data_IF_341623911006
#
_entry.id   IF_341623911006
#
_cell.length_a   1.000
_cell.length_b   1.000
_cell.length_c   1.000
_cell.angle_alpha   90.00
_cell.angle_beta   90.00
_cell.angle_gamma   90.00
#
_symmetry.space_group_name_H-M   'P 1'
#
loop_
_entity.id
_entity.type
_entity.pdbx_description
1 polymer ?
#
# COMPACT_ATOMS: atom_id res chain seq x y z
N UNK A 1 -5.81 7.15 -2.34
CA UNK A 1 -6.22 5.71 -1.89
C UNK A 1 -6.49 6.25 0.02
N UNK A 2 -5.44 6.70 0.77
CA UNK A 2 -5.59 7.65 1.60
C UNK A 2 -7.09 8.08 2.46
N UNK A 3 -6.97 9.12 1.59
CA UNK A 3 -8.18 9.92 1.56
C UNK A 3 -9.54 8.79 1.77
N UNK A 4 -9.89 7.96 0.48
CA UNK A 4 -11.08 7.15 0.08
C UNK A 4 -11.17 6.38 1.76
N UNK A 5 -9.63 5.81 2.15
CA UNK A 5 -9.95 4.93 3.12
C UNK A 5 -10.07 5.24 4.25
N UNK A 6 -9.61 6.56 5.11
CA UNK A 6 -10.09 7.93 5.78
C UNK A 6 -11.91 7.65 5.89
N UNK A 7 -12.23 8.09 4.46
CA UNK A 7 -13.69 8.17 4.51
C UNK A 7 -14.47 6.50 5.02
N UNK A 8 -14.08 5.31 4.60
CA UNK A 8 -14.05 4.12 4.78
C UNK A 8 -14.53 3.94 6.51
N UNK A 9 -13.53 4.31 6.94
CA UNK A 9 -13.44 4.36 8.69
C UNK A 9 -14.12 4.99 9.02
N UNK A 10 -14.72 6.76 8.95
CA UNK A 10 -15.27 7.44 9.35
C UNK A 10 -16.67 6.82 9.20
N UNK A 11 -17.44 6.32 7.81
CA UNK A 11 -18.97 5.73 7.77
C UNK A 11 -19.02 4.59 8.19
N UNK A 12 -17.71 3.93 8.65
CA UNK A 12 -17.83 2.53 9.57
C UNK A 12 -18.15 1.05 8.56
N UNK A 13 -17.76 1.77 7.24
CA UNK A 13 -17.75 0.03 6.22
C UNK A 13 -16.49 -0.85 6.43
N UNK A 14 -15.49 -0.07 7.34
CA UNK A 14 -14.13 -0.95 8.06
C UNK A 14 -14.12 -0.64 9.03
N UNK A 15 -14.18 -1.72 10.43
CA UNK A 15 -13.71 -1.27 11.25
C UNK A 15 -13.05 -3.04 11.88
N UNK A 16 -12.05 -2.28 12.93
CA UNK A 16 -11.58 -3.40 13.68
C UNK A 16 -10.21 -4.03 12.87
N UNK A 17 -9.54 -3.02 11.88
CA UNK A 17 -8.61 -3.49 11.05
C UNK A 17 -7.77 -2.66 11.03
N UNK A 18 -6.44 -2.84 10.94
CA UNK A 18 -5.27 -2.10 10.93
C UNK A 18 -4.55 -1.31 9.58
N UNK A 19 -4.12 -0.23 9.25
CA UNK A 19 -3.63 0.02 8.22
C UNK A 19 -2.49 0.24 8.58
N UNK A 20 -1.67 -0.49 7.74
CA UNK A 20 -0.18 0.37 7.61
C UNK A 20 0.41 1.02 6.46
N UNK A 21 1.18 2.11 6.18
CA UNK A 21 1.74 2.78 5.41
C UNK A 21 3.16 2.38 5.41
N UNK A 22 3.63 1.39 4.72
CA UNK A 22 5.22 0.80 4.94
C UNK A 22 5.55 1.09 3.65
N UNK A 23 6.00 2.42 3.28
CA UNK A 23 6.72 3.43 2.43
C UNK A 23 7.59 4.48 2.67
N UNK A 24 8.41 4.96 3.28
CA UNK A 24 9.39 5.83 3.12
C UNK A 24 8.96 6.60 2.65
N UNK A 25 8.91 6.51 1.32
CA UNK A 25 8.54 7.86 0.60
C UNK A 25 7.06 8.00 0.15
N UNK A 26 5.81 7.44 0.28
CA UNK A 26 4.41 7.11 0.48
C UNK A 26 4.78 8.32 2.26
N UNK A 27 5.35 7.83 3.07
CA UNK A 27 4.84 8.87 4.66
C UNK A 27 5.64 10.35 4.07
N UNK A 28 6.55 10.54 4.02
CA UNK A 28 7.18 11.99 3.00
C UNK A 28 6.51 12.73 2.20
N UNK A 29 6.15 11.86 1.05
CA UNK A 29 4.65 12.51 0.18
C UNK A 29 3.34 12.95 1.53
N UNK A 30 2.76 11.93 1.43
CA UNK A 30 1.62 12.33 2.91
C UNK A 30 1.80 13.58 3.74
N UNK A 31 3.11 13.79 4.51
CA UNK A 31 3.72 14.83 4.94
C UNK A 31 3.59 16.03 4.26
N UNK A 32 4.35 16.10 2.73
CA UNK A 32 4.11 17.34 2.26
C UNK A 32 2.65 17.57 1.84
N UNK A 33 1.53 16.57 1.63
CA UNK A 33 0.57 16.94 1.28
C UNK A 33 -0.50 17.57 2.46
N UNK A 34 0.23 16.87 3.46
CA UNK A 34 -0.36 17.76 4.47
C UNK A 34 -0.04 19.57 4.87
N UNK A 35 1.03 19.76 4.36
CA UNK A 35 1.94 21.16 4.21
C UNK A 35 0.96 22.43 3.25
N UNK A 36 0.21 21.60 2.35
CA UNK A 36 -0.07 22.61 0.93
C UNK A 36 -1.85 22.23 0.50
N UNK A 37 -2.68 22.36 1.68
CA UNK A 37 -3.94 22.21 1.38
C UNK A 37 -4.49 23.04 0.45
N UNK A 38 -3.86 24.15 0.12
CA UNK A 38 -4.48 24.86 -0.66
C UNK A 38 -4.88 24.91 -2.18
N UNK A 39 -3.48 23.26 -2.65
CA UNK A 39 -3.75 22.66 -4.03
C UNK A 39 -4.95 21.14 -4.06
N UNK A 40 -5.71 21.08 -2.84
CA UNK A 40 -6.72 20.33 -2.81
C UNK A 40 -7.87 20.77 -3.78
N UNK A 41 -8.63 19.62 -3.90
CA UNK A 41 -9.93 19.95 -4.11
C UNK A 41 -11.22 20.83 -3.44
N UNK A 42 -12.29 21.08 -3.56
CA UNK A 42 -13.36 21.84 -2.94
C UNK A 42 -13.63 21.61 -1.89
N UNK A 43 -14.28 19.49 -2.23
CA UNK A 43 -14.60 18.91 -0.94
C UNK A 43 -13.87 18.37 -0.49
N UNK A 44 -12.76 17.98 -0.11
CA UNK A 44 -11.79 17.94 0.83
C UNK A 44 -10.89 18.97 1.66
N UNK A 45 -10.98 20.22 0.81
CA UNK A 45 -10.94 21.64 2.05
C UNK A 45 -11.93 21.69 2.73
N UNK A 46 -13.27 21.62 2.05
CA UNK A 46 -14.60 21.53 3.16
C UNK A 46 -14.37 20.59 4.60
N UNK A 47 -13.71 19.25 4.02
CA UNK A 47 -13.33 18.70 5.50
C UNK A 47 -12.27 18.85 6.13
N UNK A 48 -11.00 19.26 5.86
CA UNK A 48 -9.94 19.84 6.84
C UNK A 48 -10.53 21.12 7.88
N UNK A 49 -11.06 22.13 6.37
CA UNK A 49 -11.73 23.18 7.33
C UNK A 49 -13.06 22.67 8.56
N UNK A 50 -13.57 21.69 8.67
CA UNK A 50 -14.55 21.27 9.17
C UNK A 50 -13.47 20.91 11.04
N UNK A 51 -12.47 20.67 10.60
CA UNK A 51 -10.98 19.94 11.44
C UNK A 51 -11.08 18.96 11.16
N UNK A 52 -11.12 18.31 10.37
CA UNK A 52 -10.88 16.78 9.88
C UNK A 52 -9.24 16.75 9.34
N UNK A 53 -8.55 15.72 9.93
CA UNK A 53 -7.38 15.61 9.26
C UNK A 53 -7.65 13.81 8.55
N UNK A 54 -8.01 14.29 7.27
CA UNK A 54 -8.32 13.37 5.93
C UNK A 54 -7.30 12.37 5.25
N UNK A 55 -6.17 12.49 6.30
CA UNK A 55 -4.93 11.23 6.16
C UNK A 55 -5.17 10.46 7.61
N UNK A 56 -5.70 10.81 8.39
CA UNK A 56 -5.72 9.99 10.14
C UNK A 56 -7.09 9.41 10.11
N UNK A 57 -6.98 8.08 10.25
CA UNK A 57 -8.18 7.15 10.99
C UNK A 57 -7.73 6.65 12.03
N UNK A 58 -8.84 5.77 12.89
CA UNK A 58 -8.61 4.52 13.93
C UNK A 58 -7.99 3.76 12.97
N UNK A 59 -6.83 3.18 13.55
CA UNK A 59 -5.99 1.82 12.92
C UNK A 59 -5.34 2.18 11.94
N UNK A 60 -4.93 3.53 11.54
CA UNK A 60 -3.73 4.04 10.75
C UNK A 60 -2.28 4.02 11.24
N UNK A 61 -1.25 3.42 10.60
CA UNK A 61 0.15 3.46 10.98
C UNK A 61 1.14 3.79 9.61
N UNK A 62 1.79 4.63 9.92
CA UNK A 62 2.83 5.25 9.34
C UNK A 62 4.15 4.41 10.00
N UNK A 63 4.68 3.74 8.94
CA UNK A 63 5.74 2.66 9.81
C UNK A 63 7.27 3.22 9.32
N UNK A 64 7.57 3.79 9.93
CA UNK A 64 9.08 4.40 10.62
C UNK A 64 10.18 3.25 10.58
N UNK A 65 10.05 2.02 11.07
CA UNK A 65 11.10 1.61 11.43
C UNK A 65 10.62 0.38 10.09
N UNK A 66 11.29 -1.18 10.80
CA UNK A 66 11.33 -2.74 10.18
C UNK A 66 9.93 -2.79 9.77
N UNK A 67 10.34 -3.59 8.73
CA UNK A 67 9.01 -4.01 8.09
C UNK A 67 8.33 -5.55 9.05
N UNK A 68 9.23 -5.98 9.57
CA UNK A 68 8.95 -7.16 10.43
C UNK A 68 7.68 -6.46 11.64
N UNK A 69 8.03 -5.48 11.92
CA UNK A 69 6.66 -5.08 12.95
C UNK A 69 5.10 -5.16 12.48
N UNK A 70 5.07 -4.61 11.10
CA UNK A 70 4.35 -4.97 10.02
C UNK A 70 4.12 -6.36 10.06
N UNK A 71 4.79 -7.61 9.55
CA UNK A 71 4.60 -8.47 9.11
C UNK A 71 3.86 -9.73 10.67
N UNK A 72 4.54 -8.98 11.48
CA UNK A 72 4.18 -9.30 12.79
C UNK A 72 2.99 -9.01 13.87
N UNK A 73 2.16 -8.14 13.10
CA UNK A 73 1.18 -7.41 13.75
C UNK A 73 -0.25 -8.44 13.58
N UNK A 74 -1.12 -8.20 14.20
CA UNK A 74 -2.52 -9.37 13.95
C UNK A 74 -3.40 -9.22 12.90
N UNK A 75 -3.56 -10.33 12.25
CA UNK A 75 -4.70 -10.20 11.28
C UNK A 75 -6.28 -9.89 11.68
N UNK A 76 -6.86 -9.13 10.72
CA UNK A 76 -7.02 -8.72 9.72
C UNK A 76 -6.20 -7.45 9.86
N UNK A 77 -5.48 -7.10 8.69
CA UNK A 77 -4.80 -5.98 8.19
C UNK A 77 -4.84 -5.59 6.82
N UNK A 78 -4.47 -4.40 6.44
CA UNK A 78 -4.40 -3.60 5.21
C UNK A 78 -2.55 -3.06 5.59
N UNK A 79 -2.04 -3.21 4.15
CA UNK A 79 -0.61 -2.65 3.94
C UNK A 79 -0.64 -2.14 2.52
N UNK A 80 0.04 -0.86 2.90
CA UNK A 80 0.27 0.17 1.69
C UNK A 80 1.18 0.27 1.10
N UNK A 81 2.19 -0.97 0.52
CA UNK A 81 3.31 -0.88 0.74
C UNK A 81 3.48 -0.46 -1.51
N UNK A 82 5.12 0.32 -1.23
CA UNK A 82 5.13 0.83 -2.93
C UNK A 82 6.39 0.16 -2.95
N UNK A 83 6.88 -0.39 -4.08
CA UNK A 83 6.51 0.38 -5.29
C UNK A 83 5.02 0.37 -5.85
N UNK A 84 4.72 1.04 -6.77
CA UNK A 84 3.30 0.80 -7.51
C UNK A 84 3.44 -0.39 -8.67
N UNK A 85 4.76 -0.53 -9.10
CA UNK A 85 4.33 -1.51 -9.88
C UNK A 85 5.23 -2.58 -9.93
N UNK A 86 5.63 -2.63 -8.62
CA UNK A 86 6.69 -3.71 -8.02
C UNK A 86 7.89 -3.93 -8.73
N UNK A 87 8.44 -2.91 -8.76
CA UNK A 87 9.81 -2.98 -9.45
C UNK A 87 10.58 -2.59 -8.37
N UNK A 88 10.53 -2.57 -7.20
CA UNK A 88 11.61 -2.31 -5.81
C UNK A 88 10.26 -1.87 -4.96
N UNK A 89 11.34 -1.30 -4.12
CA UNK A 89 10.88 -1.02 -2.38
C UNK A 89 10.13 -2.04 -1.79
N UNK A 90 9.44 -1.97 -0.32
CA UNK A 90 9.39 -3.18 0.56
C UNK A 90 7.94 -3.94 -0.01
N UNK A 91 7.09 -3.56 -1.05
CA UNK A 91 6.12 -4.56 -1.74
C UNK A 91 6.52 -5.77 -1.99
N UNK A 92 8.00 -5.99 -2.52
CA UNK A 92 8.77 -7.24 -2.55
C UNK A 92 8.68 -8.09 -1.16
N UNK A 93 9.44 -7.74 -0.32
CA UNK A 93 8.77 -8.36 1.18
C UNK A 93 7.39 -8.94 1.77
N UNK A 94 6.53 -8.09 1.30
CA UNK A 94 5.25 -8.61 1.37
C UNK A 94 4.94 -9.62 0.34
N UNK A 95 5.06 -9.24 -1.14
CA UNK A 95 4.65 -10.57 -1.60
C UNK A 95 5.07 -11.49 -1.98
N UNK A 96 6.72 -11.58 -0.93
CA UNK A 96 7.19 -12.94 -0.80
C UNK A 96 6.44 -13.35 0.26
N UNK A 97 5.78 -12.47 0.92
CA UNK A 97 5.26 -13.46 2.49
C UNK A 97 3.85 -13.58 2.00
N UNK A 98 3.08 -12.92 1.46
CA UNK A 98 1.36 -13.26 1.53
C UNK A 98 0.72 -13.56 0.16
N UNK A 99 1.35 -13.60 -0.95
CA UNK A 99 1.47 -14.08 -2.45
C UNK A 99 0.91 -15.10 -2.18
N UNK A 100 1.66 -16.79 -1.51
CA UNK A 100 0.95 -17.99 -1.82
C UNK A 100 -0.24 -18.11 -0.69
N UNK A 101 -0.90 -17.09 -0.17
CA UNK A 101 -1.66 -17.22 1.20
C UNK A 101 -2.97 -17.08 0.18
N UNK A 102 -3.73 -18.41 0.05
CA UNK A 102 -5.36 -17.90 -0.49
C UNK A 102 -6.43 -17.14 -0.03
N UNK A 103 -6.30 -16.37 1.84
CA UNK A 103 -6.28 -15.86 2.38
C UNK A 103 -6.26 -13.86 2.04
N UNK A 104 -5.47 -13.93 1.70
CA UNK A 104 -4.69 -12.59 1.22
C UNK A 104 -5.21 -12.24 -0.03
N UNK A 105 -5.37 -11.04 -0.40
CA UNK A 105 -5.64 -10.29 -1.57
C UNK A 105 -5.01 -9.19 -1.56
N UNK A 106 -3.67 -9.14 -3.24
CA UNK A 106 -3.11 -8.27 -3.99
C UNK A 106 -3.74 -7.25 -4.25
N UNK A 107 -4.89 -6.05 -3.92
CA UNK A 107 -5.03 -5.15 -4.45
C UNK A 107 -4.41 -3.73 -5.36
N UNK A 108 -4.33 -3.82 -6.57
CA UNK A 108 -3.51 -3.31 -7.32
C UNK A 108 -4.42 -2.45 -7.82
N UNK A 109 -3.98 -1.03 -7.93
CA UNK A 109 -4.73 0.22 -8.30
C UNK A 109 -3.89 1.26 -9.15
N UNK A 110 -3.14 1.11 -9.45
CA UNK A 110 -1.89 1.81 -10.60
C UNK A 110 -2.03 1.09 -11.84
N UNK A 111 -1.56 1.70 -13.22
CA UNK A 111 -1.22 1.27 -13.89
C UNK A 111 -0.12 0.29 -14.20
N UNK A 112 0.26 -0.71 -14.82
CA UNK A 112 1.39 -1.64 -14.89
C UNK A 112 1.95 -1.75 -16.43
N UNK A 113 2.87 -1.05 -16.56
CA UNK A 113 4.06 -0.43 -17.63
C UNK A 113 4.04 -1.81 -18.14
N UNK A 114 4.59 -2.52 -19.27
CA UNK A 114 4.96 -3.49 -20.14
C UNK A 114 6.04 -3.87 -19.50
N UNK A 115 6.62 -5.40 -19.23
CA UNK A 115 7.70 -5.49 -18.48
C UNK A 115 7.81 -5.44 -17.07
N UNK A 116 6.88 -4.62 -16.67
CA UNK A 116 7.30 -4.68 -14.48
C UNK A 116 6.59 -6.33 -14.29
N UNK A 117 6.87 -6.56 -13.07
CA UNK A 117 7.02 -7.43 -12.17
C UNK A 117 5.11 -7.34 -12.14
N UNK A 118 4.48 -5.77 -11.87
CA UNK A 118 3.03 -5.92 -11.40
C UNK A 118 2.85 -6.30 -13.09
N UNK A 119 2.87 -5.87 -14.15
CA UNK A 119 2.09 -6.60 -15.44
C UNK A 119 2.33 -7.99 -15.29
N UNK A 120 3.09 -8.61 -14.99
CA UNK A 120 3.72 -10.49 -14.93
C UNK A 120 2.43 -10.49 -14.09
N UNK A 121 2.50 -10.32 -12.73
CA UNK A 121 1.48 -10.93 -11.52
C UNK A 121 -0.21 -10.55 -12.75
N UNK A 122 -0.85 -9.59 -13.37
CA UNK A 122 -1.78 -9.49 -13.52
C UNK A 122 -2.05 -10.34 -15.10
N UNK A 123 -1.39 -10.09 -15.78
CA UNK A 123 -1.59 -10.87 -16.43
C UNK A 123 -1.29 -12.39 -16.77
N UNK A 124 -1.03 -13.11 -14.93
CA UNK A 124 -1.15 -14.77 -14.72
C UNK A 124 0.24 -15.07 -15.57
N UNK A 125 1.23 -14.39 -15.94
CA UNK A 125 1.88 -15.11 -16.17
C UNK A 125 2.92 -16.08 -15.18
N UNK A 126 2.93 -17.24 -16.16
CA UNK A 126 3.28 -18.59 -15.53
C UNK A 126 4.56 -18.64 -15.80
N UNK A 127 5.79 -18.95 -14.86
CA UNK A 127 7.19 -19.15 -15.39
C UNK A 127 7.22 -20.52 -15.20
N UNK A 128 7.69 -21.08 -16.32
CA UNK A 128 8.07 -22.57 -16.29
C UNK A 128 8.89 -22.84 -15.29
N UNK A 129 9.22 -23.89 -14.73
CA UNK A 129 9.99 -23.87 -13.98
C UNK A 129 11.44 -23.58 -14.18
N UNK A 130 12.07 -23.76 -15.26
CA UNK A 130 13.44 -23.52 -15.52
C UNK A 130 13.98 -22.02 -15.68
N UNK A 131 12.51 -20.98 -15.30
CA UNK A 131 12.93 -19.46 -15.79
C UNK A 131 12.84 -18.93 -14.28
N UNK A 132 12.12 -19.53 -13.15
CA UNK A 132 12.00 -19.41 -12.13
C UNK A 132 13.03 -18.88 -10.90
N UNK A 133 14.30 -19.18 -11.63
CA UNK A 133 15.63 -18.90 -10.65
C UNK A 133 15.87 -17.20 -11.31
N UNK A 134 15.52 -17.21 -12.35
CA UNK A 134 15.82 -15.71 -12.86
C UNK A 134 14.78 -14.35 -12.23
N UNK A 135 13.66 -14.93 -11.91
CA UNK A 135 12.56 -13.89 -11.64
C UNK A 135 12.96 -14.32 -9.61
N UNK A 136 13.19 -15.05 -9.18
CA UNK A 136 13.71 -14.72 -8.02
C UNK A 136 15.14 -14.13 -7.39
N UNK A 137 15.66 -13.69 -8.18
CA UNK A 137 16.81 -12.57 -8.33
C UNK A 137 16.34 -11.51 -8.08
N UNK A 138 15.17 -11.07 -9.28
CA UNK A 138 14.65 -9.51 -9.44
C UNK A 138 13.92 -9.24 -8.07
N UNK A 139 13.81 -10.18 -7.04
CA UNK A 139 12.98 -9.99 -6.13
C UNK A 139 13.86 -9.70 -5.21
N UNK A 140 15.10 -9.98 -4.89
CA UNK A 140 16.28 -10.15 -3.90
C UNK A 140 16.99 -8.95 -3.93
N UNK A 141 16.70 -8.16 -4.81
CA UNK A 141 17.84 -6.79 -4.95
C UNK A 141 16.41 -5.33 -3.97
#
# INVERSE_FOLDING_TARGET
>A
MLYRLNSFFEEQKINGVNVFLDSPLAIKATNIYKQYVDFFDKEAKELIFKGDDIFDFKGFKMVKGETDEVLNASMPKIILAGSGMFEGGKIGTYLKKYLSNPLATLLIVSFQVDGSLGRKIISGFMVKSQQANSLRSQLTE
#
